data_IF_676083730380
#
_entry.id   IF_676083730380
#
_cell.length_a   1.000
_cell.length_b   1.000
_cell.length_c   1.000
_cell.angle_alpha   90.00
_cell.angle_beta   90.00
_cell.angle_gamma   90.00
#
_symmetry.space_group_name_H-M   'P 1'
#
loop_
_entity.id
_entity.type
_entity.pdbx_description
1 polymer ?
#
# COMPACT_ATOMS: atom_id res chain seq x y z
N UNK A 1 29.17 -8.00 -41.91
CA UNK A 1 27.61 -7.65 -41.83
C UNK A 1 26.76 -8.82 -40.92
N UNK A 2 27.53 -7.68 -39.32
CA UNK A 2 26.53 -8.82 -38.14
C UNK A 2 25.22 -8.32 -37.71
N UNK A 3 24.70 -9.33 -37.61
CA UNK A 3 23.04 -9.19 -38.01
C UNK A 3 23.30 -8.45 -36.06
N UNK A 4 23.06 -7.73 -35.69
CA UNK A 4 22.88 -7.70 -34.22
C UNK A 4 20.97 -8.01 -33.76
N UNK A 5 20.88 -9.26 -33.21
CA UNK A 5 19.55 -9.47 -32.43
C UNK A 5 19.75 -8.90 -31.39
N UNK A 6 18.87 -7.51 -31.65
CA UNK A 6 18.33 -7.32 -30.59
C UNK A 6 17.20 -7.78 -29.83
N UNK A 7 17.74 -8.76 -28.48
CA UNK A 7 17.43 -9.66 -27.46
C UNK A 7 16.04 -8.69 -27.28
N UNK A 8 14.66 -8.65 -27.53
CA UNK A 8 13.35 -7.78 -26.86
C UNK A 8 13.44 -8.45 -25.59
N UNK A 9 13.97 -7.72 -24.87
CA UNK A 9 13.35 -8.20 -23.05
C UNK A 9 12.13 -7.82 -23.08
N UNK A 10 11.11 -8.95 -23.21
CA UNK A 10 10.30 -8.70 -22.95
C UNK A 10 9.66 -8.02 -21.84
N UNK A 11 8.99 -7.32 -21.44
CA UNK A 11 8.99 -6.59 -20.68
C UNK A 11 7.91 -7.27 -19.50
N UNK A 12 7.95 -8.28 -19.03
CA UNK A 12 6.63 -8.95 -18.32
C UNK A 12 6.04 -7.94 -16.83
N UNK A 13 4.86 -8.00 -17.27
CA UNK A 13 4.01 -6.81 -16.19
C UNK A 13 4.38 -7.72 -14.50
N UNK A 14 4.71 -6.52 -13.47
CA UNK A 14 4.87 -6.96 -12.53
C UNK A 14 3.73 -7.90 -11.42
N UNK A 15 4.07 -9.17 -11.24
CA UNK A 15 3.00 -9.97 -11.19
C UNK A 15 2.48 -9.47 -9.53
N UNK A 16 0.72 -9.93 -9.10
CA UNK A 16 0.47 -9.00 -7.62
C UNK A 16 0.48 -10.42 -6.88
N UNK A 17 1.01 -11.93 -7.69
CA UNK A 17 1.03 -13.05 -7.29
C UNK A 17 2.46 -13.20 -6.22
N UNK A 18 3.77 -12.60 -6.97
CA UNK A 18 4.72 -12.36 -6.42
C UNK A 18 5.07 -12.11 -4.99
N UNK A 19 5.54 -12.20 -3.95
CA UNK A 19 5.66 -11.61 -2.94
C UNK A 19 6.46 -10.28 -2.57
N UNK A 20 7.57 -10.20 -3.48
CA UNK A 20 8.66 -9.48 -3.78
C UNK A 20 7.77 -7.70 -4.24
N UNK A 21 7.09 -8.29 -5.29
CA UNK A 21 6.38 -7.05 -5.84
C UNK A 21 5.26 -6.53 -4.62
N UNK A 22 4.16 -6.99 -4.14
CA UNK A 22 3.43 -7.21 -3.05
C UNK A 22 4.29 -6.15 -2.14
N UNK A 23 5.32 -6.81 -1.72
CA UNK A 23 6.25 -6.09 -0.17
C UNK A 23 6.72 -4.56 -0.59
N UNK A 24 7.21 -4.47 -2.03
CA UNK A 24 7.76 -3.22 -2.30
C UNK A 24 6.41 -2.17 -2.66
N UNK A 25 5.87 -2.66 -3.49
CA UNK A 25 4.18 -2.04 -3.33
C UNK A 25 3.83 -1.51 -1.97
N UNK A 26 3.80 -1.88 -1.30
CA UNK A 26 3.14 -2.01 0.37
C UNK A 26 4.00 -1.07 1.13
N UNK A 27 5.09 -1.52 1.16
CA UNK A 27 6.37 -0.35 1.83
C UNK A 27 6.54 0.77 1.01
N UNK A 28 6.65 1.14 -0.30
CA UNK A 28 6.61 2.70 -1.24
C UNK A 28 5.51 3.25 -0.64
N UNK A 29 4.04 2.68 -0.51
CA UNK A 29 2.89 3.25 0.47
C UNK A 29 2.80 3.77 1.41
N UNK A 30 3.65 3.19 2.67
CA UNK A 30 3.82 3.51 3.74
C UNK A 30 4.97 5.05 3.73
N UNK A 31 6.25 4.43 2.42
CA UNK A 31 7.14 5.93 2.67
C UNK A 31 6.32 6.82 1.97
N UNK A 32 5.82 6.85 1.38
CA UNK A 32 4.66 7.96 0.84
C UNK A 32 4.00 8.83 1.94
N UNK A 33 3.56 7.94 2.71
CA UNK A 33 2.03 8.25 4.11
C UNK A 33 3.16 9.14 4.58
N UNK A 34 4.75 8.79 5.51
CA UNK A 34 5.50 8.90 6.06
C UNK A 34 6.30 10.49 5.65
N UNK A 35 6.65 10.57 4.28
CA UNK A 35 6.85 11.74 3.47
C UNK A 35 5.75 12.59 3.47
N UNK A 36 4.42 12.62 3.42
CA UNK A 36 3.26 13.38 2.99
C UNK A 36 2.74 14.01 4.55
N UNK A 37 3.19 13.08 5.79
CA UNK A 37 3.03 13.33 6.96
C UNK A 37 3.96 14.43 7.72
N UNK A 38 5.56 14.83 7.04
CA UNK A 38 6.32 14.80 7.47
C UNK A 38 6.22 16.25 6.87
N UNK A 39 6.16 15.91 5.48
CA UNK A 39 5.84 17.84 4.92
C UNK A 39 4.87 18.28 5.47
N UNK A 40 3.60 18.11 5.53
CA UNK A 40 2.68 18.40 6.33
C UNK A 40 2.67 19.33 8.00
N UNK A 41 3.51 18.44 8.80
CA UNK A 41 3.98 18.89 9.55
C UNK A 41 5.37 19.98 9.82
N UNK A 42 6.00 20.03 8.91
CA UNK A 42 7.14 21.25 8.84
C UNK A 42 6.61 21.92 8.00
N UNK A 43 5.36 22.27 7.09
CA UNK A 43 4.53 23.60 6.59
C UNK A 43 5.02 23.17 5.24
N UNK A 44 5.31 22.39 4.88
CA UNK A 44 6.32 22.64 3.17
C UNK A 44 4.96 22.80 2.21
N UNK A 45 5.22 24.23 1.38
CA UNK A 45 3.79 24.17 0.12
C UNK A 45 3.45 23.22 -0.36
N UNK A 46 1.82 23.23 -0.54
CA UNK A 46 1.40 22.04 -1.28
C UNK A 46 0.82 20.66 -0.12
N UNK A 47 1.41 20.91 0.95
CA UNK A 47 1.07 19.72 1.52
C UNK A 47 -0.16 20.27 3.08
N UNK A 48 -0.69 20.98 2.37
CA UNK A 48 -1.87 21.76 3.76
C UNK A 48 -3.13 20.54 3.95
N UNK A 49 -2.83 19.45 2.83
CA UNK A 49 -3.93 19.05 2.87
C UNK A 49 -3.86 17.46 2.79
N UNK A 50 -3.11 16.73 3.88
CA UNK A 50 -2.36 15.28 4.28
C UNK A 50 -3.59 14.20 3.84
N UNK A 51 -4.50 14.12 4.55
CA UNK A 51 -5.60 12.79 4.14
C UNK A 51 -5.64 12.74 2.80
N UNK A 52 -6.29 14.24 1.71
CA UNK A 52 -6.89 14.18 0.41
C UNK A 52 -5.64 13.77 -0.66
N UNK A 53 -4.15 13.71 0.10
CA UNK A 53 -2.89 13.40 -0.79
C UNK A 53 -2.98 11.46 -0.45
N UNK A 54 -3.33 11.23 0.93
CA UNK A 54 -2.84 9.99 1.34
C UNK A 54 -4.15 9.36 0.79
N UNK A 55 -5.44 9.86 0.61
CA UNK A 55 -6.47 9.28 0.06
C UNK A 55 -6.64 8.65 -1.01
N UNK A 56 -5.79 10.09 -2.33
CA UNK A 56 -5.84 9.43 -3.50
C UNK A 56 -4.99 8.44 -3.69
N UNK A 57 -3.90 8.32 -3.18
CA UNK A 57 -2.98 6.99 -3.17
C UNK A 57 -3.49 5.83 -2.80
N UNK A 58 -4.14 6.08 -1.46
CA UNK A 58 -4.52 4.21 -1.14
C UNK A 58 -5.86 4.06 -2.47
N UNK A 59 -6.35 5.14 -3.10
CA UNK A 59 -7.41 4.40 -4.04
C UNK A 59 -6.53 3.61 -5.21
N UNK A 60 -5.72 4.73 -5.36
CA UNK A 60 -4.58 3.91 -6.71
C UNK A 60 -4.44 2.75 -6.25
N UNK A 61 -3.58 2.12 -5.15
CA UNK A 61 -3.25 0.78 -4.48
C UNK A 61 -4.37 -0.10 -4.23
N UNK A 62 -5.46 0.74 -3.85
CA UNK A 62 -6.39 -0.29 -4.18
C UNK A 62 -7.03 -0.95 -5.78
N UNK A 63 -6.69 0.19 -6.60
CA UNK A 63 -7.69 -0.29 -8.02
C UNK A 63 -5.93 -1.16 -8.62
N UNK A 64 -5.34 -1.23 -7.76
CA UNK A 64 -3.59 -2.06 -8.52
C UNK A 64 -3.89 -3.62 -7.66
N UNK A 65 -3.94 -3.51 -6.17
CA UNK A 65 -4.56 -4.77 -5.25
C UNK A 65 -5.70 -5.10 -6.01
N UNK A 66 -6.98 -4.90 -6.23
CA UNK A 66 -8.38 -5.38 -6.50
C UNK A 66 -8.11 -5.46 -8.18
N UNK A 67 -6.79 -5.63 -8.66
CA UNK A 67 -6.79 -6.26 -10.07
C UNK A 67 -7.68 -5.10 -11.04
N UNK A 68 -7.72 -4.13 -10.98
CA UNK A 68 -8.26 -2.66 -11.51
C UNK A 68 -7.08 -1.95 -12.30
N UNK A 69 -6.16 -2.34 -12.32
CA UNK A 69 -4.82 -1.58 -13.01
C UNK A 69 -3.95 -2.98 -13.83
N UNK A 70 -4.40 -2.27 -15.36
CA UNK A 70 -3.73 -3.50 -16.23
C UNK A 70 -2.53 -3.44 -15.86
N UNK A 71 -1.48 -2.28 -15.48
CA UNK A 71 -0.11 -2.09 -15.61
C UNK A 71 0.28 -3.44 -14.53
N UNK A 72 -0.13 -3.86 -13.92
CA UNK A 72 0.26 -5.31 -13.17
C UNK A 72 -0.51 -6.51 -13.42
N UNK A 73 0.15 -7.91 -13.26
CA UNK A 73 -0.66 -9.11 -13.67
C UNK A 73 -1.22 -9.55 -12.39
N UNK A 74 -2.67 -9.77 -12.43
CA UNK A 74 -3.46 -9.66 -11.64
C UNK A 74 -3.70 -11.46 -11.03
N UNK A 75 -3.96 -11.92 -10.17
CA UNK A 75 -4.05 -13.50 -10.18
C UNK A 75 -5.54 -13.60 -9.45
N UNK A 76 -6.08 -14.67 -9.16
CA UNK A 76 -7.79 -14.89 -9.08
C UNK A 76 -7.87 -14.72 -7.82
N UNK A 77 -6.97 -13.84 -6.79
CA UNK A 77 -7.14 -13.53 -5.49
C UNK A 77 -7.50 -12.18 -5.30
N UNK A 78 -6.96 -11.19 -6.54
CA UNK A 78 -6.58 -9.72 -6.86
C UNK A 78 -8.38 -9.24 -6.97
N UNK A 79 -9.31 -10.36 -7.26
CA UNK A 79 -10.83 -9.82 -7.33
C UNK A 79 -11.67 -9.59 -6.77
N UNK A 80 -12.23 -8.74 -6.69
CA UNK A 80 -13.40 -7.83 -5.77
C UNK A 80 -14.21 -8.98 -4.93
N UNK A 81 -14.53 -10.09 -5.58
CA UNK A 81 -15.17 -11.52 -5.16
C UNK A 81 -14.71 -11.74 -4.16
N UNK A 82 -13.08 -12.11 -4.08
CA UNK A 82 -12.06 -12.52 -3.28
C UNK A 82 -11.11 -11.75 -2.14
N UNK A 83 -10.64 -11.25 -2.72
CA UNK A 83 -9.91 -10.58 -1.46
C UNK A 83 -10.77 -9.00 -1.30
N UNK A 84 -11.48 -8.68 -1.96
CA UNK A 84 -12.41 -7.46 -1.94
C UNK A 84 -13.79 -7.86 -0.58
N UNK A 85 -13.99 -9.59 -0.30
CA UNK A 85 -15.05 -9.73 0.27
C UNK A 85 -14.08 -10.31 1.56
N UNK A 86 -12.62 -10.72 1.54
CA UNK A 86 -11.55 -10.63 2.54
C UNK A 86 -11.53 -9.34 3.70
N UNK A 87 -11.30 -8.63 2.47
CA UNK A 87 -10.74 -7.01 3.01
C UNK A 87 -12.18 -6.75 3.97
N UNK A 88 -13.38 -6.62 3.05
CA UNK A 88 -14.84 -6.19 3.94
C UNK A 88 -14.82 -7.35 5.41
N UNK A 89 -14.65 -8.24 5.16
CA UNK A 89 -14.48 -9.32 7.04
C UNK A 89 -13.62 -8.65 7.98
N UNK A 90 -12.30 -7.89 7.36
CA UNK A 90 -11.32 -7.34 8.31
C UNK A 90 -11.36 -6.31 8.79
N UNK A 91 -11.82 -5.65 7.95
CA UNK A 91 -12.02 -4.14 7.97
C UNK A 91 -13.70 -3.73 7.58
N UNK A 92 -14.74 -3.62 8.39
CA UNK A 92 -16.17 -3.54 8.28
C UNK A 92 -16.73 -2.20 8.41
N UNK A 93 -16.01 -1.98 8.90
CA UNK A 93 -16.64 -0.30 9.04
C UNK A 93 -15.57 0.46 8.37
N UNK A 94 -14.33 0.90 8.54
CA UNK A 94 -13.67 1.44 7.09
C UNK A 94 -14.16 1.23 5.57
N UNK A 95 -14.77 -0.59 5.50
CA UNK A 95 -15.31 -0.69 4.44
C UNK A 95 -16.22 0.12 3.50
N UNK A 96 -17.68 0.31 5.05
CA UNK A 96 -18.18 1.13 4.75
C UNK A 96 -18.00 2.45 4.80
N UNK A 97 -17.24 2.99 5.16
CA UNK A 97 -16.62 4.48 5.40
C UNK A 97 -16.09 5.14 4.25
N UNK A 98 -14.97 4.55 3.66
CA UNK A 98 -14.47 4.36 2.05
C UNK A 98 -15.20 3.60 0.92
N UNK A 99 -16.41 3.44 1.36
CA UNK A 99 -17.05 2.23 0.33
C UNK A 99 -16.21 1.56 -0.99
N UNK A 100 -15.18 1.37 -0.63
CA UNK A 100 -14.15 0.41 -1.64
C UNK A 100 -13.40 -0.34 -0.72
N UNK A 101 -13.61 -1.32 -0.39
CA UNK A 101 -12.37 -1.62 0.66
C UNK A 101 -10.83 -2.41 0.91
N UNK A 102 -10.68 -1.81 -0.87
CA UNK A 102 -9.08 -2.09 -0.65
C UNK A 102 -8.64 -0.45 -0.65
N UNK A 103 -9.05 0.87 -0.62
CA UNK A 103 -9.18 2.07 0.00
C UNK A 103 -8.84 2.09 1.09
N UNK A 104 -10.11 0.97 1.70
CA UNK A 104 -10.50 0.78 3.06
C UNK A 104 -8.78 0.39 4.04
N UNK A 105 -8.36 -0.38 3.37
CA UNK A 105 -7.16 -1.18 3.78
C UNK A 105 -5.76 -0.35 3.87
N UNK A 106 -6.14 0.56 2.93
CA UNK A 106 -4.81 1.63 2.83
C UNK A 106 -4.70 2.90 3.37
N UNK A 107 -6.27 3.15 3.39
CA UNK A 107 -6.06 4.25 4.64
C UNK A 107 -6.34 4.04 6.03
N UNK A 108 -6.73 2.39 6.35
CA UNK A 108 -6.56 1.56 7.70
C UNK A 108 -5.08 1.31 7.97
N UNK A 109 -4.42 1.40 6.86
CA UNK A 109 -2.54 1.13 7.10
C UNK A 109 -1.78 2.68 7.07
N UNK A 110 -2.60 3.61 6.29
CA UNK A 110 -2.19 4.90 5.99
C UNK A 110 -2.27 5.01 7.85
N UNK A 111 -3.29 5.36 8.44
CA UNK A 111 -3.23 5.51 9.98
C UNK A 111 -2.59 4.80 10.90
N UNK A 112 -2.43 3.84 10.65
CA UNK A 112 -0.88 2.96 11.47
C UNK A 112 -0.03 3.62 11.37
N UNK A 113 0.25 4.05 9.75
CA UNK A 113 1.56 5.01 9.54
C UNK A 113 1.75 6.21 10.21
N UNK A 114 0.65 7.18 10.11
CA UNK A 114 0.87 8.20 11.23
C UNK A 114 0.61 8.11 12.59
N UNK A 115 0.27 7.15 13.31
CA UNK A 115 0.35 7.07 14.30
C UNK A 115 1.63 6.74 15.01
N UNK A 116 2.52 5.71 14.22
CA UNK A 116 3.83 5.65 13.81
C UNK A 116 4.70 6.76 13.93
N UNK A 117 4.87 7.48 13.31
CA UNK A 117 5.04 9.17 13.09
C UNK A 117 4.96 10.09 14.42
N UNK A 118 3.84 10.02 14.68
CA UNK A 118 3.60 10.86 15.88
C UNK A 118 4.21 10.19 17.06
N UNK A 119 4.72 8.99 17.38
CA UNK A 119 5.30 8.66 18.58
C UNK A 119 6.35 8.45 18.35
N UNK A 120 6.83 8.93 16.96
CA UNK A 120 8.48 8.81 16.79
C UNK A 120 8.67 9.94 17.08
N UNK A 121 8.16 11.67 16.81
CA UNK A 121 8.17 12.87 17.23
C UNK A 121 8.34 12.83 18.88
N UNK A 122 7.06 12.07 19.39
CA UNK A 122 7.06 12.37 20.73
C UNK A 122 7.98 11.70 21.85
N UNK A 123 8.50 10.78 21.49
CA UNK A 123 9.31 9.85 22.45
C UNK A 123 10.65 9.53 21.75
N UNK A 124 11.14 10.58 20.74
CA UNK A 124 12.57 10.95 20.52
C UNK A 124 12.85 9.96 19.87
N UNK A 125 11.83 7.92 19.65
CA UNK A 125 12.62 6.97 19.80
C UNK A 125 12.07 6.53 18.32
N UNK A 126 12.32 7.01 17.22
CA UNK A 126 11.57 6.55 15.83
C UNK A 126 12.12 5.45 15.51
N UNK A 127 12.79 4.79 15.88
CA UNK A 127 13.64 2.94 15.81
C UNK A 127 12.49 2.06 16.46
N UNK A 128 11.92 2.41 17.58
CA UNK A 128 10.89 1.71 18.19
C UNK A 128 9.93 1.48 17.50
N UNK A 129 9.41 2.85 17.05
CA UNK A 129 7.78 3.23 16.93
C UNK A 129 8.08 2.86 15.26
N UNK A 130 9.35 2.69 14.53
CA UNK A 130 9.09 1.97 13.01
C UNK A 130 9.09 0.37 13.35
N UNK A 131 9.90 0.23 14.34
CA UNK A 131 10.10 -1.56 14.32
C UNK A 131 8.18 -1.92 15.03
N UNK A 132 7.85 -1.56 15.68
CA UNK A 132 6.57 -1.49 15.70
C UNK A 132 5.38 -1.51 14.61
N UNK A 133 5.97 -0.72 13.55
CA UNK A 133 4.76 -0.89 12.49
C UNK A 133 5.45 -2.24 11.80
N UNK A 134 6.83 -2.83 11.31
CA UNK A 134 7.05 -4.04 10.99
C UNK A 134 5.81 -5.14 10.85
N UNK A 135 5.11 -5.54 11.82
CA UNK A 135 4.30 -6.48 12.00
C UNK A 135 3.33 -6.23 11.11
N UNK A 136 2.90 -4.89 11.30
CA UNK A 136 1.64 -4.11 10.07
C UNK A 136 1.49 -4.58 8.89
N UNK A 137 2.73 -4.30 8.77
CA UNK A 137 3.35 -4.46 7.63
C UNK A 137 3.39 -5.70 6.78
N UNK A 138 3.60 -6.39 7.62
CA UNK A 138 3.70 -8.19 7.36
C UNK A 138 2.13 -8.32 7.34
N UNK A 139 1.35 -8.07 7.92
CA UNK A 139 0.21 -8.49 8.17
C UNK A 139 -0.80 -8.02 6.83
N UNK A 140 -0.26 -6.59 6.44
CA UNK A 140 -1.13 -6.28 5.07
C UNK A 140 -0.26 -7.18 3.92
N UNK A 141 1.18 -7.34 3.87
CA UNK A 141 1.12 -8.21 2.82
C UNK A 141 0.51 -9.40 2.91
N UNK A 142 0.58 -10.21 4.04
CA UNK A 142 -0.11 -11.43 4.19
C UNK A 142 -1.34 -11.95 3.82
N UNK A 143 -2.09 -10.50 3.79
CA UNK A 143 -3.58 -9.83 3.79
C UNK A 143 -3.47 -10.35 1.87
N UNK A 144 -2.43 -9.36 1.46
CA UNK A 144 -2.64 -9.30 -0.17
C UNK A 144 -2.19 -10.46 -1.00
N UNK A 145 -1.84 -11.44 -0.34
CA UNK A 145 -0.80 -12.77 -0.64
C UNK A 145 -1.87 -13.58 -0.83
N UNK A 146 -2.76 -13.58 0.19
CA UNK A 146 -3.74 -14.93 0.46
C UNK A 146 -2.58 -15.90 1.54
N UNK A 147 -1.57 -15.41 2.37
CA UNK A 147 -0.90 -16.13 3.37
C UNK A 147 -1.51 -16.05 5.07
N UNK A 148 -1.63 -17.05 5.44
CA UNK A 148 -2.27 -17.28 6.63
C UNK A 148 -1.06 -17.25 7.67
N UNK A 149 -1.06 -15.87 8.40
CA UNK A 149 -0.22 -16.68 9.47
C UNK A 149 -0.49 -17.86 10.75
#
# INVERSE_FOLDING_TARGET
MVTEQFERKDIRKPSLGEPVVVDALVRQFATRVIDTWTAFLVGEPGFEVPLANIGKDARDMAAIFLGRNDSYDRTPWNADNRLGVYLRSLLPEESQDYGDPGSALFMWFAYQVAKACEVAESDQNAEEAYRRLEPVIQDVIAWLLHVRH
#
